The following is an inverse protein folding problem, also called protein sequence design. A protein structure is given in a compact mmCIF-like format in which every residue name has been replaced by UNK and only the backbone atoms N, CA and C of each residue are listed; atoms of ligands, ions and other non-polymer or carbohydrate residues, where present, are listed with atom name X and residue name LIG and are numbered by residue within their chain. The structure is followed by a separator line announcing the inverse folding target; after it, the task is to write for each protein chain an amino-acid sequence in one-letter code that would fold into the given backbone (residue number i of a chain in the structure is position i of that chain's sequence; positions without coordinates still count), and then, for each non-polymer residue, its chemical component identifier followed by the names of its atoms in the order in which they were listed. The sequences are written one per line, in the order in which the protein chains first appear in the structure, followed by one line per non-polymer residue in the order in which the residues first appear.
data_IF_961780710532
#
_entry.id   IF_961780710532
#
_cell.length_a   1.000
_cell.length_b   1.000
_cell.length_c   1.000
_cell.angle_alpha   90.00
_cell.angle_beta   90.00
_cell.angle_gamma   90.00
#
_symmetry.space_group_name_H-M   'P 1'
#
loop_
_entity.id
_entity.type
_entity.pdbx_description
1 polymer ?
#
# COMPACT_ATOMS: atom_id res chain seq x y z
N UNK A 1 -107.14 4.26 4.39
CA UNK A 1 -106.22 4.18 3.73
C UNK A 1 -105.60 5.57 4.03
N UNK A 2 -104.09 5.31 4.47
CA UNK A 2 -103.28 6.26 4.41
C UNK A 2 -102.15 6.36 5.38
N UNK A 3 -101.51 4.69 5.02
CA UNK A 3 -100.57 4.45 6.16
C UNK A 3 -99.16 3.94 5.15
N UNK A 4 -98.57 5.77 4.33
CA UNK A 4 -97.89 6.05 3.10
C UNK A 4 -96.67 7.32 3.77
N UNK A 5 -97.26 8.22 4.99
CA UNK A 5 -96.54 9.42 5.13
C UNK A 5 -95.34 9.05 5.92
N UNK A 6 -95.58 7.85 7.23
CA UNK A 6 -94.48 8.06 8.08
C UNK A 6 -93.12 7.20 7.50
N UNK A 7 -93.82 6.55 6.75
CA UNK A 7 -92.24 5.51 6.22
C UNK A 7 -91.69 5.65 5.74
N UNK A 8 -91.98 7.55 4.75
CA UNK A 8 -91.23 7.80 3.83
C UNK A 8 -89.93 8.64 4.95
N UNK A 9 -90.72 9.18 5.87
CA UNK A 9 -89.84 10.52 6.77
C UNK A 9 -88.62 9.40 7.30
N UNK A 10 -88.82 7.88 7.46
CA UNK A 10 -87.80 7.32 8.04
C UNK A 10 -87.04 6.88 7.66
N UNK A 11 -87.21 6.23 6.15
CA UNK A 11 -86.04 5.95 5.00
C UNK A 11 -85.28 6.96 4.85
N UNK A 12 -85.93 8.69 4.67
CA UNK A 12 -84.94 9.64 4.32
C UNK A 12 -84.18 10.40 5.58
N UNK A 13 -84.51 9.99 6.67
CA UNK A 13 -83.51 10.02 8.40
C UNK A 13 -82.25 8.83 8.25
N UNK A 14 -83.04 7.60 7.74
CA UNK A 14 -81.94 6.69 7.53
C UNK A 14 -81.29 6.81 6.57
N UNK A 15 -81.36 7.52 5.48
CA UNK A 15 -80.44 7.64 4.69
C UNK A 15 -79.39 8.44 4.83
N UNK A 16 -80.01 9.82 5.07
CA UNK A 16 -79.33 10.96 5.85
C UNK A 16 -78.05 10.53 7.21
N UNK A 17 -78.43 9.21 8.17
CA UNK A 17 -77.75 9.04 8.62
C UNK A 17 -76.33 7.75 8.45
N UNK A 18 -76.85 7.35 6.81
CA UNK A 18 -75.85 6.16 6.50
C UNK A 18 -74.68 7.59 5.50
N UNK A 19 -75.29 8.71 5.12
CA UNK A 19 -74.37 9.64 4.74
C UNK A 19 -73.84 10.11 5.39
N UNK A 20 -74.00 10.36 6.99
CA UNK A 20 -73.00 10.89 7.86
C UNK A 20 -72.23 10.32 8.26
N UNK A 21 -71.97 8.88 8.37
CA UNK A 21 -71.01 7.74 8.48
C UNK A 21 -70.32 7.57 7.69
N UNK A 22 -70.28 7.93 6.38
CA UNK A 22 -69.14 7.83 4.76
C UNK A 22 -67.83 8.75 5.41
N UNK A 23 -67.35 9.47 6.09
CA UNK A 23 -66.82 10.64 6.30
C UNK A 23 -65.41 10.31 7.70
N UNK A 24 -65.15 9.08 8.05
CA UNK A 24 -64.27 9.24 8.85
C UNK A 24 -63.23 7.83 8.24
N UNK A 25 -62.42 8.06 7.68
CA UNK A 25 -61.13 7.47 7.22
C UNK A 25 -60.44 7.04 8.70
N UNK A 26 -60.44 6.31 9.43
CA UNK A 26 -59.76 5.56 10.32
C UNK A 26 -58.54 5.59 9.68
N UNK A 27 -57.06 6.34 9.91
CA UNK A 27 -56.01 6.12 9.67
C UNK A 27 -55.16 5.76 10.45
N UNK A 28 -54.73 4.16 10.77
CA UNK A 28 -53.71 3.79 11.56
C UNK A 28 -52.41 4.44 10.81
N UNK A 29 -51.63 5.32 11.90
CA UNK A 29 -50.73 6.08 11.60
C UNK A 29 -49.78 5.01 12.72
N UNK A 30 -49.14 4.11 11.91
CA UNK A 30 -47.69 3.13 12.24
C UNK A 30 -46.54 4.39 12.08
N UNK A 31 -46.43 4.93 12.43
CA UNK A 31 -44.97 5.71 12.82
C UNK A 31 -44.27 5.65 14.34
N UNK A 32 -43.82 4.02 13.75
CA UNK A 32 -42.85 3.65 14.86
C UNK A 32 -41.77 3.60 14.31
N UNK A 33 -40.85 4.44 14.09
CA UNK A 33 -39.28 4.72 13.26
C UNK A 33 -37.99 3.93 14.59
N UNK A 34 -38.22 3.10 14.74
CA UNK A 34 -37.16 2.17 15.58
C UNK A 34 -35.77 2.76 15.13
N UNK A 35 -35.21 3.39 15.00
CA UNK A 35 -33.75 3.94 15.40
C UNK A 35 -32.82 2.41 15.03
N UNK A 36 -32.67 1.88 14.37
CA UNK A 36 -31.97 0.94 14.31
C UNK A 36 -30.15 1.69 14.22
N UNK A 37 -29.19 1.53 15.47
CA UNK A 37 -28.28 1.55 15.41
C UNK A 37 -27.25 0.64 15.46
N UNK A 38 -26.78 0.61 13.97
CA UNK A 38 -25.61 -0.46 13.67
C UNK A 38 -24.21 0.47 14.54
N UNK A 39 -23.44 -0.46 15.30
CA UNK A 39 -21.83 0.15 15.46
C UNK A 39 -21.49 -0.67 14.46
N UNK A 40 -20.48 -0.10 13.64
CA UNK A 40 -19.27 -0.46 13.19
C UNK A 40 -18.20 -0.99 13.57
N UNK A 41 -18.67 -2.52 13.52
CA UNK A 41 -16.87 -2.79 14.07
C UNK A 41 -15.89 -2.34 13.05
N UNK A 42 -14.61 -1.70 14.10
CA UNK A 42 -13.60 -1.39 13.63
C UNK A 42 -12.79 -1.73 13.21
N UNK A 43 -12.27 -2.72 12.18
CA UNK A 43 -11.64 -4.16 11.75
C UNK A 43 -10.49 -3.40 12.12
N UNK A 44 -9.34 -4.28 12.63
CA UNK A 44 -7.82 -3.97 12.83
C UNK A 44 -6.68 -4.15 12.03
N UNK A 45 -6.42 -3.09 11.85
CA UNK A 45 -5.23 -3.24 10.56
C UNK A 45 -3.93 -3.11 10.81
N UNK A 46 -3.02 -3.69 10.06
CA UNK A 46 -1.48 -4.09 10.43
C UNK A 46 -0.75 -3.46 9.10
N UNK A 47 0.56 -2.84 9.66
CA UNK A 47 1.19 -2.45 8.51
C UNK A 47 2.30 -3.89 7.74
N UNK A 48 1.78 -3.72 6.60
CA UNK A 48 2.55 -4.53 5.54
C UNK A 48 3.50 -3.47 4.37
N UNK A 49 4.99 -3.77 4.79
CA UNK A 49 5.60 -3.06 4.24
C UNK A 49 6.26 -3.98 2.74
N UNK A 50 6.05 -3.13 2.10
CA UNK A 50 5.95 -4.03 0.37
C UNK A 50 7.72 -2.73 -0.37
N UNK A 51 8.73 -3.71 -0.20
CA UNK A 51 10.13 -3.43 -1.16
C UNK A 51 10.24 -3.94 -2.33
N UNK A 52 10.47 -3.55 -3.33
CA UNK A 52 10.79 -3.44 -4.22
C UNK A 52 12.04 -2.96 -4.88
N UNK A 53 12.88 -4.03 -6.03
CA UNK A 53 14.01 -3.22 -6.16
C UNK A 53 14.16 -4.00 -7.40
N UNK A 54 15.35 -3.77 -8.08
CA UNK A 54 15.74 -4.36 -9.68
C UNK A 54 15.21 -3.80 -10.76
N UNK A 55 15.26 -4.57 -11.87
CA UNK A 55 14.46 -4.55 -13.31
C UNK A 55 13.06 -5.36 -13.13
N UNK A 56 12.07 -4.70 -12.69
CA UNK A 56 10.72 -4.54 -12.59
C UNK A 56 10.05 -4.17 -11.77
N UNK A 57 8.43 -4.56 -11.87
CA UNK A 57 7.63 -3.87 -11.33
C UNK A 57 6.75 -4.76 -10.59
N UNK A 58 5.92 -4.32 -9.09
CA UNK A 58 4.77 -4.92 -9.11
C UNK A 58 3.87 -4.33 -8.66
N UNK A 59 2.80 -4.42 -9.38
CA UNK A 59 1.34 -4.16 -9.42
C UNK A 59 0.16 -4.86 -8.12
N UNK A 60 -0.77 -3.96 -7.92
CA UNK A 60 -1.90 -4.06 -7.20
C UNK A 60 -3.05 -3.75 -8.21
N UNK A 61 -4.33 -3.83 -7.40
CA UNK A 61 -5.51 -3.15 -8.19
C UNK A 61 -5.42 -1.90 -8.53
N UNK A 62 -4.73 -0.76 -7.72
CA UNK A 62 -4.96 0.38 -7.43
C UNK A 62 -3.48 0.82 -8.11
N UNK A 63 -1.91 0.77 -8.10
CA UNK A 63 -1.19 1.21 -8.68
C UNK A 63 0.07 -0.06 -8.95
N UNK A 64 1.04 0.63 -9.22
CA UNK A 64 2.48 -0.08 -9.61
C UNK A 64 3.45 0.48 -8.97
N UNK A 65 4.52 -0.37 -8.10
CA UNK A 65 5.32 -0.05 -7.74
C UNK A 65 6.83 -0.94 -8.12
N UNK A 66 8.03 0.36 -8.69
CA UNK A 66 8.88 0.05 -8.79
C UNK A 66 10.35 1.08 -8.51
N UNK A 67 11.19 -0.44 -8.20
CA UNK A 67 12.05 0.66 -7.27
C UNK A 67 11.73 1.26 -5.57
N UNK A 68 10.87 1.12 -5.44
CA UNK A 68 10.63 1.49 -3.93
C UNK A 68 10.14 0.89 -2.64
N UNK A 69 10.29 1.50 -1.97
CA UNK A 69 9.08 0.46 -0.84
C UNK A 69 8.11 1.38 -0.96
N UNK A 70 6.63 0.94 -0.16
CA UNK A 70 5.49 1.32 0.30
C UNK A 70 4.89 0.40 1.36
N UNK A 71 4.25 1.27 2.47
CA UNK A 71 3.46 0.53 3.67
C UNK A 71 1.87 0.41 2.90
N UNK A 72 1.09 -0.62 3.04
CA UNK A 72 -0.12 -0.75 3.33
C UNK A 72 -0.42 -1.20 4.99
N UNK A 73 -1.95 -0.90 4.93
CA UNK A 73 -2.34 -1.31 5.86
C UNK A 73 -3.48 -2.16 5.48
N UNK A 74 -3.47 -3.52 6.08
CA UNK A 74 -3.72 -4.82 6.30
C UNK A 74 -4.79 -5.42 7.09
N UNK A 75 -6.05 -5.55 6.77
CA UNK A 75 -6.91 -6.16 8.39
C UNK A 75 -6.32 -8.02 8.45
N UNK A 76 -6.73 -8.41 9.47
CA UNK A 76 -6.13 -9.69 9.50
C UNK A 76 -7.17 -10.79 8.24
N UNK A 77 -8.03 -10.18 8.35
CA UNK A 77 -9.24 -11.03 7.24
C UNK A 77 -9.14 -11.04 5.90
N UNK A 78 -8.45 -10.00 5.64
CA UNK A 78 -7.89 -9.67 3.92
C UNK A 78 -7.07 -9.88 3.69
N UNK A 79 -6.64 -10.59 2.48
CA UNK A 79 -5.54 -11.00 1.60
C UNK A 79 -5.36 -9.58 0.52
N UNK A 80 -4.51 -9.33 0.04
CA UNK A 80 -3.91 -8.43 -1.22
C UNK A 80 -2.92 -9.19 -2.11
N UNK A 81 -3.41 -9.24 -3.43
CA UNK A 81 -2.92 -9.33 -4.35
C UNK A 81 -1.61 -9.09 -4.90
N UNK A 82 -0.53 -9.44 -5.36
CA UNK A 82 0.42 -8.83 -5.85
C UNK A 82 0.89 -9.29 -7.16
N UNK A 83 0.84 -8.54 -8.37
CA UNK A 83 1.35 -8.91 -9.62
C UNK A 83 3.06 -8.59 -9.81
N UNK A 84 3.67 -9.68 -9.73
CA UNK A 84 5.20 -9.48 -10.42
C UNK A 84 5.51 -9.79 -11.45
N UNK A 85 6.16 -8.44 -11.99
CA UNK A 85 6.07 -8.91 -13.74
C UNK A 85 7.79 -7.80 -14.18
N UNK A 86 8.35 -8.68 -14.43
CA UNK A 86 9.96 -7.82 -14.97
C UNK A 86 10.18 -7.77 -16.40
N UNK A 87 10.89 -7.04 -16.13
CA UNK A 87 11.70 -6.05 -17.63
C UNK A 87 11.89 -7.36 -18.51
N UNK A 88 11.68 -6.81 -19.72
CA UNK A 88 11.91 -7.73 -20.41
C UNK A 88 13.79 -8.13 -21.00
N UNK A 89 13.53 -9.52 -20.75
CA UNK A 89 14.75 -10.39 -20.67
C UNK A 89 15.15 -10.47 -19.60
N UNK A 90 14.72 -10.13 -18.13
CA UNK A 90 14.84 -10.36 -16.78
C UNK A 90 14.04 -11.45 -15.84
N UNK A 91 13.91 -11.98 -15.20
CA UNK A 91 13.29 -12.46 -13.84
C UNK A 91 13.76 -11.75 -12.75
N UNK A 92 12.27 -12.53 -11.90
CA UNK A 92 12.48 -12.36 -10.42
C UNK A 92 13.63 -13.41 -9.94
N UNK A 93 14.61 -12.60 -9.00
CA UNK A 93 15.67 -13.10 -8.38
C UNK A 93 15.57 -13.32 -7.27
N UNK A 94 14.30 -13.02 -6.02
CA UNK A 94 14.45 -13.24 -4.81
C UNK A 94 12.98 -12.53 -4.53
N UNK A 95 12.04 -13.31 -3.79
CA UNK A 95 11.09 -13.06 -3.47
C UNK A 95 10.96 -13.81 -1.50
N UNK A 96 10.68 -13.14 -0.79
CA UNK A 96 10.78 -12.84 0.73
C UNK A 96 9.20 -12.02 1.46
N UNK A 97 8.64 -13.28 2.02
CA UNK A 97 7.75 -12.57 3.44
C UNK A 97 7.68 -12.85 4.70
N UNK A 98 8.26 -11.69 5.61
CA UNK A 98 8.62 -12.43 6.71
C UNK A 98 10.61 -12.22 6.90
N UNK A 99 10.92 -12.34 5.94
CA UNK A 99 12.44 -13.23 5.61
C UNK A 99 12.27 -14.54 5.19
N UNK A 100 11.71 -15.10 5.14
CA UNK A 100 11.22 -16.56 4.29
C UNK A 100 11.27 -16.15 3.21
N UNK A 101 11.72 -17.46 2.09
CA UNK A 101 11.32 -17.03 0.73
C UNK A 101 9.94 -18.36 0.55
N UNK A 102 9.06 -17.34 -0.20
CA UNK A 102 7.66 -17.78 -0.53
C UNK A 102 7.93 -17.82 -1.85
N UNK A 103 9.10 -17.97 -3.08
CA UNK A 103 8.72 -18.14 -4.72
C UNK A 103 7.82 -19.35 -4.86
N UNK A 104 7.89 -20.28 -3.93
CA UNK A 104 7.24 -21.49 -4.12
C UNK A 104 5.47 -21.00 -4.12
N UNK A 105 5.31 -20.27 -3.28
CA UNK A 105 3.60 -19.65 -3.44
C UNK A 105 3.43 -18.75 -4.84
N UNK A 106 4.26 -18.43 -5.58
CA UNK A 106 4.01 -17.40 -6.72
C UNK A 106 3.18 -18.40 -7.87
N UNK A 107 2.03 -18.16 -8.21
CA UNK A 107 1.12 -18.68 -9.11
C UNK A 107 0.92 -17.66 -10.35
N UNK A 108 1.15 -17.89 -11.39
CA UNK A 108 0.65 -17.27 -12.55
C UNK A 108 1.60 -15.53 -12.72
N UNK A 109 2.68 -15.19 -12.02
CA UNK A 109 3.32 -14.58 -11.57
C UNK A 109 2.17 -13.38 -10.18
N UNK A 110 1.41 -14.25 -9.59
CA UNK A 110 0.83 -13.24 -8.76
C UNK A 110 0.94 -13.96 -7.70
N UNK A 111 1.70 -12.89 -6.36
CA UNK A 111 1.44 -13.76 -4.73
C UNK A 111 0.28 -12.65 -4.24
N UNK A 112 -0.18 -13.83 -3.17
CA UNK A 112 -1.02 -13.29 -2.48
C UNK A 112 -1.06 -13.44 -1.15
N UNK A 113 -0.75 -12.20 -0.34
CA UNK A 113 -0.42 -12.01 1.22
C UNK A 113 -1.19 -12.06 2.34
N UNK A 114 -2.17 -12.97 3.25
CA UNK A 114 -2.95 -12.74 3.91
C UNK A 114 -2.45 -11.72 4.93
N UNK A 115 -3.54 -11.00 5.54
CA UNK A 115 -2.58 -10.15 6.77
C UNK A 115 -2.66 -11.19 7.69
N UNK A 116 -2.18 -10.36 8.99
CA UNK A 116 -1.83 -11.02 9.98
C UNK A 116 -1.82 -10.20 11.42
N UNK A 117 -2.32 -10.93 12.56
CA UNK A 117 -2.12 -9.87 13.98
C UNK A 117 -0.31 -9.25 13.92
N UNK A 118 0.07 -8.72 13.20
CA UNK A 118 1.28 -8.55 13.25
C UNK A 118 1.64 -7.62 11.59
N UNK A 119 2.93 -6.32 12.34
CA UNK A 119 3.36 -5.97 11.03
C UNK A 119 4.58 -6.88 10.27
N UNK A 120 4.00 -7.14 9.13
CA UNK A 120 4.55 -7.82 7.94
C UNK A 120 5.73 -7.46 6.74
N UNK A 121 6.58 -7.92 6.09
CA UNK A 121 7.36 -7.47 5.03
C UNK A 121 7.77 -8.35 3.96
N UNK A 122 6.91 -7.91 3.31
CA UNK A 122 7.41 -8.62 1.61
C UNK A 122 8.37 -7.66 1.07
N UNK A 123 9.61 -8.43 0.17
CA UNK A 123 10.69 -7.97 -0.43
C UNK A 123 10.36 -8.39 -2.09
N UNK A 124 10.48 -7.41 -2.65
CA UNK A 124 10.53 -8.49 -4.44
C UNK A 124 11.69 -7.81 -4.91
N UNK A 125 12.62 -8.87 -4.70
CA UNK A 125 13.99 -8.36 -5.87
C UNK A 125 14.06 -8.65 -7.40
N UNK A 126 14.18 -8.14 -8.31
CA UNK A 126 14.01 -8.85 -9.78
C UNK A 126 15.59 -8.04 -9.91
N UNK A 127 16.30 -9.04 -11.17
CA UNK A 127 17.16 -8.97 -11.81
C UNK A 127 18.00 -8.12 -12.13
N UNK A 128 19.00 -7.21 -11.79
CA UNK A 128 19.29 -5.78 -12.59
C UNK A 128 20.24 -6.30 -13.47
N UNK A 129 20.46 -4.98 -14.18
CA UNK A 129 22.09 -5.12 -15.21
C UNK A 129 22.82 -5.16 -14.31
N UNK A 130 23.62 -5.79 -14.95
CA UNK A 130 25.51 -5.90 -14.02
C UNK A 130 25.82 -4.90 -14.74
N UNK A 131 25.90 -3.67 -13.49
CA UNK A 131 26.95 -2.52 -13.62
C UNK A 131 28.28 -2.97 -14.35
N UNK A 132 28.56 -3.04 -15.39
CA UNK A 132 29.56 -3.03 -15.60
C UNK A 132 30.44 -2.00 -15.58
N UNK A 133 30.94 -1.69 -13.91
CA UNK A 133 32.16 -0.61 -14.06
C UNK A 133 32.89 -0.42 -14.87
N UNK A 134 33.35 0.45 -16.05
CA UNK A 134 34.48 0.30 -17.21
C UNK A 134 35.97 0.48 -16.01
N UNK A 135 36.11 -0.94 -16.50
CA UNK A 135 37.43 -1.38 -15.62
C UNK A 135 38.41 -0.33 -16.84
N UNK A 136 38.54 1.29 -16.15
CA UNK A 136 39.62 2.09 -16.65
C UNK A 136 41.25 1.46 -15.81
N UNK A 137 42.08 1.36 -16.78
CA UNK A 137 43.06 0.76 -16.61
C UNK A 137 43.92 2.00 -15.37
N UNK A 138 43.26 2.77 -14.73
CA UNK A 138 43.71 3.37 -13.28
C UNK A 138 44.13 2.30 -12.37
N UNK A 139 45.17 2.20 -12.18
CA UNK A 139 45.62 1.43 -10.87
C UNK A 139 46.17 2.66 -10.14
N UNK A 140 44.53 3.01 -9.29
CA UNK A 140 44.79 3.97 -8.08
C UNK A 140 46.13 3.55 -7.48
N UNK A 141 46.97 3.20 -7.22
CA UNK A 141 47.93 2.85 -6.56
C UNK A 141 48.77 4.85 -6.05
N UNK A 142 47.40 5.06 -5.36
CA UNK A 142 48.00 6.55 -4.63
C UNK A 142 48.73 6.22 -3.80
N UNK A 143 49.30 5.50 -3.05
CA UNK A 143 50.30 4.74 -2.44
C UNK A 143 51.60 4.76 -2.92
N UNK A 144 51.37 4.48 -4.03
CA UNK A 144 52.92 4.52 -4.53
C UNK A 144 53.50 6.28 -5.12
N UNK A 145 52.44 6.72 -5.73
CA UNK A 145 52.43 8.26 -6.01
C UNK A 145 52.70 9.06 -4.47
N UNK A 146 52.31 8.97 -3.41
CA UNK A 146 52.64 9.45 -2.15
C UNK A 146 54.10 9.01 -1.60
N UNK A 147 54.32 8.14 -1.28
CA UNK A 147 55.73 7.28 -1.54
C UNK A 147 56.97 8.19 -2.71
N UNK A 148 56.33 8.82 -3.85
CA UNK A 148 57.54 8.95 -4.58
C UNK A 148 57.41 10.62 -4.56
N UNK A 149 56.28 11.63 -4.06
CA UNK A 149 56.30 13.06 -3.19
C UNK A 149 57.13 12.77 -1.66
N UNK A 150 56.87 11.21 -1.42
CA UNK A 150 57.24 11.78 -0.02
C UNK A 150 58.80 12.02 -0.08
N UNK A 151 59.59 10.68 -0.97
CA UNK A 151 60.92 10.51 -1.27
C UNK A 151 61.63 11.82 -1.96
N UNK A 152 61.16 12.61 -2.86
CA UNK A 152 60.80 14.09 -3.14
C UNK A 152 61.43 15.11 -2.11
N UNK A 153 60.59 15.44 -1.17
CA UNK A 153 60.87 15.89 -0.52
C UNK A 153 61.83 16.18 0.74
N UNK A 154 61.90 14.76 1.02
CA UNK A 154 63.66 14.23 1.50
C UNK A 154 64.34 14.56 1.19
N UNK A 155 64.54 14.36 -0.23
CA UNK A 155 65.61 14.58 -1.32
C UNK A 155 65.86 16.14 -0.95
N UNK A 156 65.15 17.44 -1.23
CA UNK A 156 65.24 18.17 -1.30
C UNK A 156 65.70 18.94 -0.05
N UNK A 157 65.22 18.25 1.31
CA UNK A 157 65.16 18.89 2.65
C UNK A 157 66.93 18.23 2.92
N UNK A 158 67.20 17.06 2.37
CA UNK A 158 68.52 16.99 2.61
C UNK A 158 69.74 17.36 1.91
N UNK A 159 69.26 18.15 0.73
CA UNK A 159 71.06 18.60 -0.06
C UNK A 159 70.61 20.27 0.43
N UNK A 160 69.12 20.81 1.00
CA UNK A 160 69.39 21.85 1.54
C UNK A 160 70.19 21.85 3.01
N UNK A 161 70.06 21.32 3.94
CA UNK A 161 70.42 21.20 5.25
C UNK A 161 71.77 20.85 5.20
N UNK A 162 72.28 19.80 4.20
CA UNK A 162 73.63 19.69 3.66
C UNK A 162 74.37 21.04 3.04
N UNK A 163 73.51 21.88 2.36
CA UNK A 163 74.46 23.61 1.94
C UNK A 163 74.32 24.07 2.84
N UNK A 164 73.75 24.27 3.61
CA UNK A 164 73.46 25.43 5.04
C UNK A 164 74.73 24.81 5.90
N UNK A 165 74.88 23.54 6.48
CA UNK A 165 76.29 23.20 7.30
C UNK A 165 78.00 23.04 6.53
N UNK A 166 77.48 23.44 5.01
CA UNK A 166 78.90 23.88 4.15
C UNK A 166 79.16 25.53 4.37
N UNK A 167 77.98 26.11 4.71
CA UNK A 167 78.34 27.76 4.46
C UNK A 167 78.76 27.90 5.53
N UNK A 168 78.52 26.95 6.85
CA UNK A 168 78.64 27.60 8.40
C UNK A 168 80.19 26.89 8.77
N UNK A 169 81.03 26.25 8.11
CA UNK A 169 82.25 26.08 8.15
C UNK A 169 83.27 26.44 7.30
#
# INVERSE_FOLDING_TARGET
MKKKSSMSRVIVAMICCCLLFMGISVRAETTGNVPVTYTKETSVTYPLHVKVTGKGEVSTATETLRNQTKQYDLAVDESMTFHLKADTGRKVKKVLLNGSNVEASIADNKLTVSGAEKEQTLIVEFESARKIFPQTGDSSNLVFWCILFVLSLAGIIYTYRKKIKLIKN
#
